data_IF_121258034569
#
_entry.id   IF_121258034569
#
_cell.length_a   1.000
_cell.length_b   1.000
_cell.length_c   1.000
_cell.angle_alpha   90.00
_cell.angle_beta   90.00
_cell.angle_gamma   90.00
#
_symmetry.space_group_name_H-M   'P 1'
#
loop_
_entity.id
_entity.type
_entity.pdbx_description
1 polymer ?
#
# COMPACT_ATOMS: atom_id res chain seq x y z
N UNK A 1 -12.35 0.98 -2.19
CA UNK A 1 -11.56 2.69 -1.93
C UNK A 1 -10.30 2.97 -2.20
N UNK A 2 -10.09 3.44 -2.21
CA UNK A 2 -8.18 3.38 -2.67
C UNK A 2 -7.26 3.05 -1.36
N UNK A 3 -6.48 1.93 -1.68
CA UNK A 3 -5.29 1.54 -1.52
C UNK A 3 -3.88 1.71 -2.08
N UNK A 4 -3.51 3.10 -2.24
CA UNK A 4 -2.61 3.52 -3.08
C UNK A 4 -1.41 4.01 -2.50
N UNK A 5 -1.72 4.55 -1.34
CA UNK A 5 -0.79 5.42 -0.36
C UNK A 5 -1.45 4.98 1.24
N UNK A 6 -0.78 4.44 1.78
CA UNK A 6 -1.16 4.12 2.99
C UNK A 6 -0.53 4.95 4.14
N UNK A 7 0.57 5.52 3.79
CA UNK A 7 0.72 7.12 4.40
C UNK A 7 -0.33 8.47 4.59
N UNK A 8 -1.00 8.57 3.81
CA UNK A 8 -1.95 9.35 3.61
C UNK A 8 -3.15 9.19 3.66
N UNK A 9 -3.89 8.25 3.54
CA UNK A 9 -5.71 8.22 3.87
C UNK A 9 -5.46 6.96 4.43
N UNK A 10 -5.07 6.48 4.95
CA UNK A 10 -5.11 5.86 6.43
C UNK A 10 -6.31 5.63 7.10
N UNK A 11 -6.45 7.35 7.50
CA UNK A 11 -8.12 7.46 8.41
C UNK A 11 -9.03 6.84 7.45
N UNK A 12 -8.91 6.70 6.20
CA UNK A 12 -10.11 6.37 5.06
C UNK A 12 -10.33 5.01 5.13
N UNK A 13 -8.99 4.32 5.44
CA UNK A 13 -9.27 3.23 5.80
C UNK A 13 -9.42 2.59 6.58
N UNK A 14 -9.41 2.93 7.93
CA UNK A 14 -9.66 2.64 9.19
C UNK A 14 -11.60 3.47 9.46
N UNK A 15 -11.93 4.40 8.58
CA UNK A 15 -13.07 4.39 8.74
C UNK A 15 -13.89 3.84 7.92
N UNK A 16 -13.27 2.84 6.69
CA UNK A 16 -14.29 1.85 5.87
C UNK A 16 -14.41 0.83 6.98
N UNK A 17 -13.32 0.11 7.40
CA UNK A 17 -13.01 -0.94 8.17
C UNK A 17 -14.06 -0.74 9.49
N UNK A 18 -14.07 0.08 9.97
CA UNK A 18 -15.22 0.55 11.22
C UNK A 18 -16.80 0.15 10.43
N UNK A 19 -17.10 1.01 9.33
CA UNK A 19 -18.02 1.01 8.64
C UNK A 19 -18.57 -0.46 7.73
N UNK A 20 -17.90 -1.51 8.24
CA UNK A 20 -17.95 -2.98 7.49
C UNK A 20 -17.96 -2.30 6.31
N UNK A 21 -17.47 -1.48 5.42
CA UNK A 21 -17.73 -1.05 4.12
C UNK A 21 -15.84 -2.08 3.23
N UNK A 22 -16.60 -2.69 2.69
CA UNK A 22 -15.60 -3.90 1.79
C UNK A 22 -14.39 -2.87 1.31
N UNK A 23 -13.15 -3.24 1.34
CA UNK A 23 -11.89 -2.68 0.78
C UNK A 23 -11.61 -3.68 0.13
N UNK A 24 -9.87 -4.04 -0.46
CA UNK A 24 -9.21 -4.41 -0.63
C UNK A 24 -7.40 -3.87 -0.32
N UNK A 25 -6.45 -4.80 -0.12
CA UNK A 25 -5.37 -3.83 -0.29
C UNK A 25 -4.65 -3.90 -1.52
N UNK A 26 -3.68 -2.82 -2.11
CA UNK A 26 -3.21 -3.08 -3.18
C UNK A 26 -1.97 -2.38 -3.51
N UNK A 27 -1.18 -3.24 -3.71
CA UNK A 27 0.67 -3.16 -3.82
C UNK A 27 1.41 -3.88 -5.53
N UNK A 28 2.34 -3.26 -5.13
CA UNK A 28 3.07 -3.88 -6.71
C UNK A 28 4.37 -3.68 -6.95
N UNK A 29 4.61 -4.75 -8.01
CA UNK A 29 6.15 -4.59 -7.97
C UNK A 29 6.28 -5.33 -9.40
N UNK A 30 7.60 -4.35 -10.06
CA UNK A 30 8.04 -4.54 -11.62
C UNK A 30 9.19 -5.06 -11.25
N UNK A 31 9.38 -6.19 -11.62
CA UNK A 31 10.27 -8.02 -11.56
C UNK A 31 11.61 -7.37 -12.32
N UNK A 32 12.48 -6.69 -12.00
CA UNK A 32 13.73 -6.59 -12.87
C UNK A 32 15.03 -7.55 -12.49
N UNK A 33 14.86 -8.58 -11.59
CA UNK A 33 15.96 -9.26 -11.63
C UNK A 33 15.36 -10.66 -10.93
N UNK A 34 15.78 -11.79 -11.07
CA UNK A 34 15.94 -12.73 -10.64
C UNK A 34 15.07 -13.33 -9.19
N UNK A 35 15.59 -12.26 -8.24
CA UNK A 35 15.51 -12.51 -7.05
C UNK A 35 14.89 -10.88 -6.04
N UNK A 36 13.96 -10.90 -5.44
CA UNK A 36 14.12 -9.93 -4.65
C UNK A 36 14.99 -9.54 -3.35
N UNK A 37 15.89 -8.50 -3.54
CA UNK A 37 16.33 -8.15 -2.51
C UNK A 37 15.86 -7.62 -1.20
N UNK A 38 16.45 -7.81 0.42
CA UNK A 38 15.45 -7.49 0.92
C UNK A 38 14.74 -5.98 1.23
N UNK A 39 15.27 -5.09 0.57
CA UNK A 39 14.60 -3.76 0.46
C UNK A 39 13.48 -3.91 -0.09
N UNK A 40 13.28 -4.07 -0.85
CA UNK A 40 12.05 -4.94 -1.63
C UNK A 40 11.22 -5.83 -0.93
N UNK A 41 11.30 -6.66 -0.14
CA UNK A 41 11.04 -7.32 0.86
C UNK A 41 10.10 -6.55 1.35
N UNK A 42 10.78 -5.77 2.54
CA UNK A 42 9.91 -5.22 3.64
C UNK A 42 8.43 -4.58 3.06
N UNK A 43 8.32 -3.87 1.62
CA UNK A 43 6.90 -3.46 1.75
C UNK A 43 6.04 -4.61 1.21
N UNK A 44 6.36 -6.07 1.45
CA UNK A 44 5.63 -7.49 1.21
C UNK A 44 5.47 -7.66 2.63
N UNK A 45 6.24 -7.63 3.23
CA UNK A 45 6.28 -8.07 4.91
C UNK A 45 5.38 -7.27 5.47
N UNK A 46 5.39 -5.64 5.22
CA UNK A 46 4.43 -4.70 6.12
C UNK A 46 3.04 -4.94 5.92
N UNK A 47 3.24 -5.11 4.28
CA UNK A 47 1.53 -5.41 3.48
C UNK A 47 1.16 -7.02 3.86
N UNK A 48 1.90 -7.67 4.03
CA UNK A 48 1.27 -8.94 4.66
C UNK A 48 0.78 -8.97 6.17
N UNK A 49 1.42 -8.49 7.09
CA UNK A 49 0.87 -7.99 8.69
C UNK A 49 -0.48 -7.07 8.08
N UNK A 50 -0.41 -6.35 7.60
CA UNK A 50 -1.41 -5.28 6.94
C UNK A 50 -3.08 -6.29 6.55
N UNK A 51 -2.40 -7.11 5.61
CA UNK A 51 -3.71 -8.06 5.10
C UNK A 51 -4.07 -8.90 6.56
N UNK A 52 -3.37 -9.60 7.55
CA UNK A 52 -3.81 -10.32 8.51
C UNK A 52 -4.46 -9.62 9.41
N UNK A 53 -4.31 -8.43 9.57
CA UNK A 53 -4.71 -7.31 10.35
C UNK A 53 -6.14 -6.32 10.10
N UNK A 54 -6.19 -6.94 8.66
CA UNK A 54 -7.80 -6.25 8.33
C UNK A 54 -8.34 -7.01 7.68
N UNK A 55 -7.56 -8.41 7.86
CA UNK A 55 -8.76 -9.56 7.35
C UNK A 55 -9.01 -9.59 5.65
N UNK A 56 -8.43 -8.34 5.01
CA UNK A 56 -9.43 -7.97 3.61
C UNK A 56 -8.08 -8.66 2.70
N UNK A 57 -8.86 -8.54 1.67
CA UNK A 57 -8.50 -9.80 0.28
C UNK A 57 -6.96 -8.55 -0.07
N UNK A 58 -5.85 -8.98 -0.46
CA UNK A 58 -4.86 -8.35 -1.76
C UNK A 58 -4.86 -8.44 -2.84
N UNK A 59 -4.55 -7.76 -3.93
CA UNK A 59 -4.16 -7.40 -4.84
C UNK A 59 -2.48 -6.95 -5.01
N UNK A 60 -1.85 -8.32 -5.95
CA UNK A 60 -0.80 -7.30 -6.16
C UNK A 60 -0.46 -7.64 -7.54
N UNK A 61 -0.30 -6.36 -7.81
CA UNK A 61 0.62 -5.97 -9.66
C UNK A 61 2.06 -6.46 -9.46
N UNK A 62 1.95 -7.29 -10.76
CA UNK A 62 3.64 -7.41 -11.22
C UNK A 62 3.70 -6.78 -12.38
N UNK A 63 4.42 -5.53 -12.56
CA UNK A 63 4.51 -4.41 -13.44
C UNK A 63 5.71 -5.19 -14.70
N UNK A 64 5.26 -6.15 -15.15
CA UNK A 64 6.33 -6.87 -16.16
C UNK A 64 5.98 -6.33 -17.54
N UNK A 65 5.33 -5.43 -18.11
CA UNK A 65 4.88 -4.46 -19.17
C UNK A 65 6.07 -2.91 -19.07
N UNK A 66 5.66 -2.81 -17.67
CA UNK A 66 6.74 -1.68 -17.29
C UNK A 66 8.32 -2.19 -17.51
N UNK A 67 8.33 -3.30 -17.16
CA UNK A 67 10.40 -4.02 -17.12
C UNK A 67 10.42 -3.90 -18.52
N UNK A 68 9.52 -4.89 -19.45
CA UNK A 68 9.89 -4.45 -20.81
C UNK A 68 9.94 -3.16 -21.63
N UNK A 69 9.15 -2.21 -21.01
CA UNK A 69 9.00 -0.68 -21.76
C UNK A 69 10.16 0.21 -21.13
N UNK A 70 10.84 0.21 -19.78
CA UNK A 70 12.05 1.05 -19.52
C UNK A 70 13.49 -0.08 -19.61
N UNK A 71 13.69 -1.18 -19.71
CA UNK A 71 14.48 -2.03 -19.93
C UNK A 71 15.07 -2.83 -21.38
N UNK A 72 15.88 -2.83 -21.35
CA UNK A 72 16.58 -4.13 -22.57
C UNK A 72 16.29 -5.53 -21.96
N UNK A 73 15.04 -6.10 -22.27
CA UNK A 73 14.44 -7.21 -21.38
C UNK A 73 13.54 -7.76 -22.70
N UNK A 74 13.84 -8.79 -22.32
CA UNK A 74 12.84 -9.96 -23.68
C UNK A 74 11.57 -10.31 -22.79
N UNK A 75 10.27 -10.01 -23.65
CA UNK A 75 8.90 -10.80 -22.99
C UNK A 75 9.51 -11.71 -22.14
N UNK A 76 10.12 -13.23 -22.56
CA UNK A 76 10.46 -14.41 -21.67
C UNK A 76 11.57 -13.96 -20.89
N UNK A 77 11.97 -13.06 -20.42
CA UNK A 77 12.69 -12.47 -19.26
C UNK A 77 11.92 -11.45 -18.57
N UNK A 78 11.38 -10.88 -18.97
CA UNK A 78 9.93 -10.64 -17.69
C UNK A 78 9.42 -11.66 -17.31
N UNK A 79 8.66 -12.41 -18.33
CA UNK A 79 7.57 -13.74 -17.97
C UNK A 79 8.63 -14.37 -16.54
N UNK A 80 9.59 -14.84 -17.03
CA UNK A 80 10.56 -15.29 -16.26
C UNK A 80 10.47 -14.62 -14.28
N UNK A 81 11.10 -13.53 -14.40
CA UNK A 81 11.56 -13.04 -12.99
C UNK A 81 10.32 -12.24 -12.46
N UNK A 82 9.06 -12.47 -13.27
CA UNK A 82 7.82 -12.31 -12.56
C UNK A 82 7.67 -13.66 -12.31
N UNK A 83 7.93 -14.84 -12.30
CA UNK A 83 7.42 -15.97 -11.57
C UNK A 83 8.45 -16.10 -10.40
N UNK A 84 9.47 -15.50 -10.70
CA UNK A 84 10.83 -15.94 -9.80
C UNK A 84 10.36 -14.77 -8.32
N UNK A 85 10.02 -13.99 -9.18
CA UNK A 85 9.39 -12.52 -7.75
C UNK A 85 8.19 -12.82 -7.26
N UNK A 86 7.45 -13.71 -7.63
CA UNK A 86 6.45 -14.11 -7.39
C UNK A 86 6.51 -15.34 -6.35
N UNK A 87 7.67 -16.03 -6.55
CA UNK A 87 7.91 -16.99 -5.13
C UNK A 87 8.05 -16.36 -4.22
N UNK A 88 9.35 -15.06 -4.25
CA UNK A 88 9.72 -14.35 -3.55
C UNK A 88 8.12 -13.75 -2.37
N UNK A 89 7.77 -13.40 -3.18
CA UNK A 89 6.11 -12.29 -2.62
C UNK A 89 5.25 -13.60 -1.91
N UNK A 90 5.40 -14.93 -2.40
CA UNK A 90 4.50 -16.41 -1.53
C UNK A 90 5.37 -16.25 -0.80
N UNK A 91 6.32 -16.73 -0.83
CA UNK A 91 7.44 -16.92 0.48
C UNK A 91 7.19 -16.11 2.17
N UNK A 92 6.99 -14.60 1.77
CA UNK A 92 6.18 -13.93 2.78
C UNK A 92 4.98 -14.24 2.69
N UNK A 93 4.09 -15.12 2.90
CA UNK A 93 3.34 -15.68 3.81
C UNK A 93 1.60 -15.13 3.79
N UNK A 94 1.57 -14.80 2.49
CA UNK A 94 0.51 -14.55 2.30
C UNK A 94 -0.60 -15.73 1.89
N UNK A 95 -1.92 -15.32 2.39
CA UNK A 95 -3.12 -16.38 2.56
C UNK A 95 -3.48 -16.71 1.12
N UNK A 96 -3.17 -17.64 0.41
CA UNK A 96 -3.93 -17.67 -0.99
C UNK A 96 -5.11 -17.59 -1.24
N UNK A 97 -6.15 -17.83 -0.27
CA UNK A 97 -7.17 -17.69 -0.21
C UNK A 97 -7.74 -16.13 -0.13
N UNK A 98 -6.86 -15.21 0.33
CA UNK A 98 -7.14 -13.59 0.37
C UNK A 98 -6.45 -13.04 -0.60
N UNK A 99 -5.51 -13.72 -1.42
CA UNK A 99 -4.48 -12.97 -2.34
C UNK A 99 -4.30 -12.97 -3.74
N UNK A 100 -4.17 -11.94 -4.49
CA UNK A 100 -4.15 -12.13 -6.14
C UNK A 100 -2.79 -11.72 -6.46
N UNK A 101 -2.09 -12.41 -7.05
CA UNK A 101 -0.83 -12.23 -7.73
C UNK A 101 -1.22 -12.36 -9.04
N UNK A 102 -1.02 -11.12 -10.10
CA UNK A 102 -0.96 -10.97 -11.31
C UNK A 102 0.46 -10.45 -12.48
N UNK A 103 0.05 -10.64 -13.34
CA UNK A 103 1.16 -10.45 -14.76
C UNK A 103 0.39 -9.31 -15.17
N UNK A 104 1.06 -8.12 -15.73
CA UNK A 104 0.34 -7.10 -16.58
C UNK A 104 0.04 -7.41 -17.96
N UNK A 105 1.15 -7.88 -18.34
CA UNK A 105 1.11 -9.31 -19.74
C UNK A 105 -0.05 -9.96 -20.09
N UNK A 106 -0.35 -10.75 -19.07
CA UNK A 106 -1.21 -11.77 -18.99
C UNK A 106 -2.77 -11.55 -18.28
N UNK A 107 -3.16 -10.78 -17.17
CA UNK A 107 -4.25 -10.40 -16.85
C UNK A 107 -4.81 -8.87 -18.02
N UNK A 108 -4.26 -8.29 -18.74
CA UNK A 108 -5.22 -7.20 -19.57
C UNK A 108 -5.37 -8.13 -20.74
N UNK A 109 -5.30 -9.21 -20.96
CA UNK A 109 -5.74 -10.38 -21.96
C UNK A 109 -6.85 -11.08 -21.30
N UNK A 110 -6.64 -11.46 -19.94
CA UNK A 110 -7.76 -12.08 -18.81
C UNK A 110 -9.18 -11.56 -18.87
N UNK A 111 -8.85 -10.27 -18.44
CA UNK A 111 -10.15 -9.61 -17.84
C UNK A 111 -10.27 -8.28 -18.74
N UNK A 112 -11.97 -8.60 -18.99
CA UNK A 112 -12.16 -7.46 -20.24
C UNK A 112 -12.93 -6.08 -18.98
N UNK A 113 -13.11 -6.39 -17.78
CA UNK A 113 -12.88 -5.73 -16.84
C UNK A 113 -11.69 -4.71 -16.61
N UNK A 114 -10.78 -5.39 -15.89
CA UNK A 114 -9.71 -4.44 -16.12
C UNK A 114 -9.19 -3.55 -17.10
N UNK A 115 -9.37 -3.99 -18.50
CA UNK A 115 -9.25 -2.93 -19.98
C UNK A 115 -10.23 -1.94 -19.60
N UNK A 116 -11.40 -2.16 -19.31
CA UNK A 116 -12.21 -1.01 -19.13
C UNK A 116 -11.96 -0.03 -18.30
N UNK A 117 -11.26 -0.51 -17.18
CA UNK A 117 -10.79 0.98 -16.33
C UNK A 117 -10.06 1.06 -17.07
N UNK A 118 -8.63 0.52 -17.60
CA UNK A 118 -7.37 1.06 -17.99
C UNK A 118 -8.02 2.36 -19.51
N UNK A 119 -8.89 1.78 -20.13
CA UNK A 119 -9.05 2.82 -20.88
C UNK A 119 -9.94 4.42 -20.50
N UNK A 120 -10.60 4.02 -19.54
CA UNK A 120 -10.97 5.19 -18.79
C UNK A 120 -9.81 5.75 -18.16
N UNK A 121 -9.10 5.34 -17.24
CA UNK A 121 -7.91 6.51 -17.31
C UNK A 121 -7.29 6.71 -18.31
N UNK A 122 -7.05 6.40 -19.10
CA UNK A 122 -6.78 6.81 -20.97
C UNK A 122 -6.94 7.67 -21.08
N UNK A 123 -8.27 7.80 -21.20
CA UNK A 123 -9.33 8.61 -21.16
C UNK A 123 -9.11 10.33 -20.57
N UNK A 124 -9.20 9.95 -19.48
CA UNK A 124 -9.10 11.58 -18.41
C UNK A 124 -7.81 11.53 -18.31
N UNK A 125 -7.03 11.37 -18.73
CA UNK A 125 -5.43 11.93 -18.16
C UNK A 125 -4.36 12.34 -20.19
N UNK A 126 -4.70 13.12 -20.07
CA UNK A 126 -3.77 14.01 -21.07
C UNK A 126 -2.66 13.85 -21.20
N UNK A 127 -1.97 13.68 -22.57
CA UNK A 127 -0.22 13.90 -22.02
C UNK A 127 0.05 14.97 -21.81
N UNK A 128 -0.61 15.94 -21.49
CA UNK A 128 0.33 17.15 -20.88
C UNK A 128 0.92 17.08 -19.41
N UNK A 129 -0.11 16.17 -18.95
CA UNK A 129 -0.51 15.86 -17.39
C UNK A 129 0.61 14.41 -17.10
N UNK A 130 0.76 13.61 -18.07
CA UNK A 130 1.42 12.37 -18.00
C UNK A 130 2.97 12.90 -17.83
N UNK A 131 3.39 14.01 -19.08
CA UNK A 131 4.22 14.86 -19.44
C UNK A 131 5.55 15.43 -17.76
N UNK A 132 3.68 16.03 -17.37
CA UNK A 132 4.68 16.59 -16.62
C UNK A 132 4.47 15.97 -14.77
N UNK A 133 4.21 14.71 -14.49
CA UNK A 133 4.39 14.20 -13.52
C UNK A 133 5.53 12.53 -13.72
N UNK A 134 5.59 12.30 -15.27
CA UNK A 134 6.37 11.53 -15.03
C UNK A 134 7.67 12.05 -15.98
N UNK A 135 7.83 13.37 -16.48
CA UNK A 135 8.77 13.69 -17.05
C UNK A 135 9.02 13.08 -18.63
N UNK A 136 7.61 12.83 -19.21
CA UNK A 136 7.57 12.12 -20.42
C UNK A 136 8.17 12.94 -21.75
N UNK A 137 9.30 12.53 -22.31
CA UNK A 137 10.24 13.38 -23.42
C UNK A 137 8.70 13.16 -24.88
N UNK A 138 9.11 13.75 -25.92
CA UNK A 138 8.26 13.13 -27.27
C UNK A 138 9.17 12.27 -27.89
N UNK A 139 10.12 11.35 -27.66
CA UNK A 139 11.02 10.60 -28.11
C UNK A 139 10.76 9.15 -27.13
N UNK A 140 9.71 9.39 -25.95
CA UNK A 140 9.45 8.21 -25.58
C UNK A 140 8.57 7.64 -26.06
N UNK A 141 8.47 6.01 -26.08
CA UNK A 141 7.25 5.03 -26.65
C UNK A 141 6.08 5.09 -25.80
N UNK A 142 4.95 5.25 -27.11
CA UNK A 142 3.57 5.16 -26.33
C UNK A 142 3.22 4.35 -25.50
N UNK A 143 4.34 2.94 -25.11
CA UNK A 143 3.77 1.90 -24.52
C UNK A 143 3.90 2.93 -23.11
N UNK A 144 4.86 3.42 -22.66
CA UNK A 144 5.86 4.20 -21.41
C UNK A 144 4.60 5.22 -20.64
N UNK A 145 3.91 5.81 -21.58
CA UNK A 145 3.10 7.08 -22.01
C UNK A 145 1.58 6.15 -21.47
N UNK A 146 1.11 4.98 -21.89
CA UNK A 146 -0.06 4.95 -21.70
C UNK A 146 0.42 3.84 -20.14
N UNK A 147 1.49 3.30 -19.57
CA UNK A 147 1.62 2.52 -18.74
C UNK A 147 0.99 2.86 -17.59
N UNK A 148 0.97 4.45 -16.73
CA UNK A 148 0.57 4.85 -15.52
C UNK A 148 -0.91 5.11 -15.55
N UNK A 149 -1.76 4.62 -16.30
CA UNK A 149 -3.29 3.90 -16.99
C UNK A 149 -3.56 2.11 -16.39
N UNK A 150 -2.85 1.59 -16.27
CA UNK A 150 -2.34 0.13 -16.55
C UNK A 150 -2.08 0.21 -14.67
N UNK A 151 -0.92 0.75 -14.52
CA UNK A 151 -0.30 0.95 -12.96
C UNK A 151 -1.54 1.80 -11.65
N UNK A 152 -2.52 2.07 -12.33
CA UNK A 152 -3.46 2.93 -11.79
C UNK A 152 -4.96 1.71 -11.84
N UNK A 153 -5.51 1.13 -12.44
CA UNK A 153 -5.88 0.24 -12.98
C UNK A 153 -6.65 -0.73 -11.87
N UNK A 154 -5.52 -1.01 -10.92
CA UNK A 154 -5.95 -2.10 -9.56
C UNK A 154 -6.57 -0.84 -8.69
N UNK A 155 -6.11 0.40 -8.90
CA UNK A 155 -7.48 1.27 -7.55
C UNK A 155 -8.76 1.16 -7.64
N UNK A 156 -9.04 0.86 -8.87
CA UNK A 156 -11.04 0.30 -8.85
C UNK A 156 -10.86 -0.65 -8.78
N UNK A 157 -11.69 -1.03 -7.86
CA UNK A 157 -12.96 -2.65 -7.33
C UNK A 157 -13.22 -3.46 -8.73
N UNK A 158 -13.80 -2.57 -9.65
CA UNK A 158 -14.71 -3.13 -10.36
C UNK A 158 -13.37 -3.54 -11.25
N UNK A 159 -12.29 -3.83 -11.38
CA UNK A 159 -10.79 -4.08 -12.19
C UNK A 159 -11.23 -5.78 -11.68
N UNK A 160 -11.47 -6.25 -10.74
CA UNK A 160 -11.44 -7.56 -10.12
C UNK A 160 -12.78 -7.83 -9.57
N UNK A 161 -13.71 -7.79 -10.62
CA UNK A 161 -15.35 -8.60 -10.19
C UNK A 161 -15.13 -9.82 -9.39
N UNK A 162 -13.81 -10.79 -9.18
CA UNK A 162 -13.99 -11.89 -8.44
C UNK A 162 -13.80 -11.51 -6.99
N UNK A 163 -12.69 -10.45 -6.86
CA UNK A 163 -12.21 -10.59 -5.77
C UNK A 163 -13.25 -9.47 -4.16
N UNK A 164 -13.89 -9.09 -4.98
CA UNK A 164 -14.61 -7.96 -3.99
C UNK A 164 -16.20 -8.25 -3.42
N UNK A 165 -15.76 -9.13 -2.25
CA UNK A 165 -17.12 -9.42 -1.78
C UNK A 165 -17.44 -8.89 -0.25
N UNK A 166 -18.08 -8.95 0.30
CA UNK A 166 -18.38 -7.96 1.18
C UNK A 166 -18.18 -8.15 2.45
N UNK A 167 -17.25 -8.52 2.69
CA UNK A 167 -16.70 -8.54 4.20
C UNK A 167 -15.06 -7.94 4.65
N UNK A 168 -15.05 -6.92 5.71
CA UNK A 168 -13.76 -6.32 6.14
C UNK A 168 -14.24 -5.91 7.57
N UNK A 169 -13.30 -6.29 8.41
CA UNK A 169 -13.47 -6.93 9.89
C UNK A 169 -14.70 -5.91 10.60
N UNK A 170 -14.23 -5.02 11.92
CA UNK A 170 -13.45 -5.20 11.89
C UNK A 170 -13.39 -5.38 13.85
N UNK A 171 -11.91 -4.71 14.34
CA UNK A 171 -11.64 -4.93 16.30
C UNK A 171 -12.67 -4.38 16.88
N UNK A 172 -13.57 -3.27 16.22
CA UNK A 172 -14.75 -2.53 16.67
C UNK A 172 -16.06 -3.63 16.99
N UNK A 173 -17.46 -3.20 17.29
CA UNK A 173 -18.83 -3.63 17.13
C UNK A 173 -19.67 -3.09 16.65
N UNK A 174 -20.36 -3.67 15.50
CA UNK A 174 -21.61 -3.37 14.99
C UNK A 174 -21.71 -2.25 15.11
N UNK A 175 -22.59 -2.24 16.88
CA UNK A 175 -22.98 -0.63 17.51
C UNK A 175 -22.56 0.10 18.80
N UNK A 176 -22.51 1.24 18.58
CA UNK A 176 -21.77 1.68 19.68
C UNK A 176 -21.98 1.00 21.37
N UNK A 177 -23.35 0.53 21.36
CA UNK A 177 -24.32 -0.45 22.42
C UNK A 177 -23.04 -1.73 22.75
N UNK A 178 -22.87 -2.42 21.83
CA UNK A 178 -22.44 -3.75 21.82
C UNK A 178 -20.81 -3.64 22.02
N UNK A 179 -20.27 -2.67 21.47
CA UNK A 179 -19.12 -2.32 21.77
C UNK A 179 -18.63 -1.74 23.22
N UNK A 180 -19.60 -1.02 23.74
CA UNK A 180 -19.45 -0.58 25.05
C UNK A 180 -19.64 -1.49 26.06
N UNK A 181 -20.14 -2.78 25.80
CA UNK A 181 -20.67 -3.67 26.28
C UNK A 181 -19.52 -4.96 26.57
N UNK A 182 -18.90 -5.05 25.42
CA UNK A 182 -18.21 -6.58 24.91
C UNK A 182 -16.41 -6.12 24.59
N UNK A 183 -16.27 -4.79 24.34
CA UNK A 183 -14.89 -4.11 23.82
C UNK A 183 -14.79 -4.18 22.37
N UNK A 184 -14.06 -3.63 22.18
CA UNK A 184 -12.77 -3.56 20.81
C UNK A 184 -11.88 -5.14 21.20
N UNK A 185 -11.72 -5.59 19.92
CA UNK A 185 -10.33 -6.07 19.92
C UNK A 185 -9.07 -5.59 19.47
N UNK A 186 -8.04 -5.25 19.95
CA UNK A 186 -6.86 -4.72 20.11
C UNK A 186 -6.03 -5.63 18.79
N UNK A 187 -6.12 -6.78 19.07
CA UNK A 187 -5.22 -7.70 18.06
C UNK A 187 -5.51 -7.57 16.82
N UNK A 188 -6.82 -7.15 16.66
CA UNK A 188 -7.55 -7.13 14.43
C UNK A 188 -7.55 -5.35 14.90
N UNK A 189 -7.64 -4.24 15.41
CA UNK A 189 -7.75 -3.11 15.40
C UNK A 189 -6.22 -2.46 15.21
N UNK A 190 -6.86 -2.10 13.48
CA UNK A 190 -5.14 -1.39 13.53
C UNK A 190 -4.91 0.03 13.75
N UNK A 191 -5.74 0.54 14.41
CA UNK A 191 -5.80 2.20 14.85
C UNK A 191 -4.72 1.55 16.18
N UNK A 192 -4.71 0.62 16.83
CA UNK A 192 -4.43 -0.31 18.25
C UNK A 192 -2.99 -0.31 17.91
N UNK A 193 -2.66 -1.20 16.86
CA UNK A 193 -1.78 -1.64 16.38
C UNK A 193 -0.36 -0.56 15.48
N UNK A 194 -0.91 0.27 15.19
CA UNK A 194 -0.09 1.43 14.84
C UNK A 194 0.64 2.00 16.00
N UNK A 195 -0.17 2.29 16.89
CA UNK A 195 -0.03 2.83 18.87
C UNK A 195 1.19 1.47 19.27
N UNK A 196 0.99 0.81 18.83
CA UNK A 196 2.60 -0.52 19.30
C UNK A 196 3.58 0.15 18.45
N UNK A 197 3.48 0.59 17.24
CA UNK A 197 4.78 1.14 16.72
C UNK A 197 5.29 2.39 16.95
N UNK A 198 4.13 3.35 17.27
CA UNK A 198 4.24 5.09 17.52
C UNK A 198 4.43 5.88 18.67
N UNK A 199 3.50 4.96 19.75
CA UNK A 199 3.80 5.45 21.10
C UNK A 199 4.72 4.78 21.69
N UNK A 200 5.43 5.41 22.19
CA UNK A 200 7.05 5.18 22.89
C UNK A 200 6.51 4.97 24.34
N UNK A 201 5.14 5.24 24.79
CA UNK A 201 4.52 5.18 26.41
C UNK A 201 3.89 4.00 26.72
N UNK A 202 4.82 2.80 26.84
CA UNK A 202 4.42 1.78 27.65
C UNK A 202 3.00 1.87 28.45
N UNK A 203 2.84 2.50 29.61
CA UNK A 203 1.91 2.54 30.10
C UNK A 203 0.66 3.43 29.45
N UNK A 204 0.68 4.32 28.64
CA UNK A 204 -0.31 5.21 28.27
C UNK A 204 -0.58 3.79 26.76
N UNK A 205 -0.38 3.12 26.07
CA UNK A 205 -0.08 2.03 25.18
C UNK A 205 -1.01 0.23 26.05
N UNK A 206 -0.76 0.33 26.84
CA UNK A 206 -1.32 -0.54 27.91
C UNK A 206 -3.07 -0.12 28.54
N UNK A 207 -2.69 0.73 29.07
CA UNK A 207 -4.16 1.64 29.19
C UNK A 207 -5.23 1.95 28.30
N UNK A 208 -4.97 2.51 26.96
CA UNK A 208 -5.37 2.36 25.91
C UNK A 208 -5.84 0.72 25.17
N UNK A 209 -5.10 -0.58 25.75
CA UNK A 209 -5.55 -1.74 25.17
C UNK A 209 -6.54 -1.87 26.23
N UNK A 210 -6.71 -1.45 27.26
CA UNK A 210 -7.41 -2.26 28.40
C UNK A 210 -8.64 -1.00 28.10
N UNK A 211 -8.88 0.11 27.68
CA UNK A 211 -9.76 1.10 28.09
C UNK A 211 -10.79 0.33 26.12
N UNK A 212 -10.41 -0.35 25.20
CA UNK A 212 -10.57 -0.19 24.34
C UNK A 212 -11.21 -1.95 24.29
N UNK A 213 -10.87 -2.72 25.42
CA UNK A 213 -10.68 -3.69 25.32
C UNK A 213 -12.10 -3.77 26.29
N UNK A 214 -12.40 -2.65 27.31
CA UNK A 214 -13.13 -3.12 28.40
C UNK A 214 -14.64 -2.41 27.38
N UNK A 215 -14.44 -1.18 26.40
CA UNK A 215 -15.47 -0.91 25.48
C UNK A 215 -15.65 0.53 26.41
N UNK A 216 -14.63 1.17 27.30
CA UNK A 216 -14.70 2.01 28.15
C UNK A 216 -13.61 3.34 26.86
N UNK A 217 -13.41 2.77 25.66
CA UNK A 217 -12.57 3.90 24.76
C UNK A 217 -13.69 3.32 23.29
N UNK A 218 -14.17 4.20 22.18
CA UNK A 218 -14.64 3.78 21.31
C UNK A 218 -13.61 3.62 20.60
N UNK A 219 -13.91 2.80 19.02
CA UNK A 219 -12.79 2.94 18.36
C UNK A 219 -12.53 4.42 17.47
N UNK A 220 -13.72 5.46 17.24
CA UNK A 220 -13.19 6.61 17.25
C UNK A 220 -12.12 7.57 18.09
N UNK A 221 -12.28 6.87 19.41
CA UNK A 221 -11.85 8.25 20.58
C UNK A 221 -9.94 6.94 20.42
N UNK A 222 -9.95 5.68 20.53
CA UNK A 222 -8.58 5.07 20.03
C UNK A 222 -7.96 5.25 18.47
N UNK A 223 -8.49 5.45 17.55
CA UNK A 223 -7.96 6.14 16.23
C UNK A 223 -7.39 8.02 16.78
N UNK A 224 -8.45 8.89 17.45
CA UNK A 224 -8.32 10.02 17.87
C UNK A 224 -6.61 9.87 18.41
N UNK A 225 -6.36 8.97 19.07
CA UNK A 225 -4.99 8.56 19.76
C UNK A 225 -4.31 8.30 18.68
N UNK A 226 -4.33 7.28 17.73
CA UNK A 226 -3.35 7.60 16.84
C UNK A 226 -3.33 8.49 15.79
N UNK A 227 -4.17 9.51 15.80
CA UNK A 227 -3.72 10.83 15.17
C UNK A 227 -2.92 11.32 15.89
N UNK A 228 -2.77 12.20 17.13
CA UNK A 228 -2.87 12.83 18.42
C UNK A 228 -1.32 12.27 18.53
N UNK A 229 -1.30 10.68 18.38
CA UNK A 229 0.53 9.78 17.92
C UNK A 229 1.46 10.21 16.94
N UNK A 230 0.85 10.41 15.55
CA UNK A 230 1.50 10.71 14.20
C UNK A 230 1.46 12.29 14.01
N UNK A 231 0.90 12.46 14.69
CA UNK A 231 0.48 14.39 14.09
C UNK A 231 1.96 15.10 14.60
N UNK A 232 2.70 15.11 15.38
CA UNK A 232 3.62 15.40 16.20
C UNK A 232 4.67 14.65 15.13
N UNK A 233 5.29 13.62 14.65
CA UNK A 233 5.53 12.92 14.18
C UNK A 233 5.96 13.22 12.37
N UNK A 234 5.07 13.57 12.31
CA UNK A 234 4.67 13.92 10.51
C UNK A 234 4.66 15.73 10.64
N UNK A 235 4.58 16.70 11.89
CA UNK A 235 5.17 17.67 11.92
C UNK A 235 6.24 17.45 11.65
N UNK A 236 7.16 17.15 12.72
CA UNK A 236 8.53 17.21 12.94
C UNK A 236 9.43 16.87 11.52
N UNK A 237 8.65 15.95 10.65
CA UNK A 237 9.12 15.15 9.30
C UNK A 237 8.94 16.47 8.88
N UNK A 238 7.91 17.40 8.73
CA UNK A 238 7.08 18.19 7.92
C UNK A 238 8.24 19.68 8.04
N UNK A 239 8.68 19.85 9.04
CA UNK A 239 9.69 20.49 9.48
C UNK A 239 11.16 20.54 9.25
N UNK A 240 11.67 19.21 9.86
CA UNK A 240 12.88 18.91 9.17
C UNK A 240 12.98 19.13 7.92
N UNK A 241 12.08 18.89 6.71
CA UNK A 241 12.08 18.20 5.75
C UNK A 241 12.64 20.33 4.91
N UNK A 242 11.91 21.20 5.47
CA UNK A 242 11.92 22.59 5.18
C UNK A 242 13.49 23.42 5.12
N UNK A 243 14.63 22.08 6.16
CA UNK A 243 15.81 22.57 6.01
C UNK A 243 17.05 21.87 5.20
N UNK A 244 16.41 20.75 4.42
CA UNK A 244 16.68 20.03 3.23
C UNK A 244 16.84 21.09 2.30
N UNK A 245 17.88 21.61 2.06
CA UNK A 245 17.82 22.57 0.82
C UNK A 245 18.94 21.53 -0.56
N UNK A 246 18.77 22.19 -1.40
CA UNK A 246 19.27 21.36 -2.98
C UNK A 246 20.72 21.28 -2.63
N UNK A 247 21.71 22.25 -2.11
CA UNK A 247 22.75 22.17 -2.01
C UNK A 247 23.24 20.80 -0.99
N UNK A 248 22.20 20.39 0.28
CA UNK A 248 22.40 19.81 1.12
C UNK A 248 21.79 18.05 0.42
N UNK A 249 20.99 18.18 -0.56
CA UNK A 249 20.56 16.85 -0.96
C UNK A 249 21.88 16.71 -2.35
N UNK A 250 22.68 17.56 -2.96
CA UNK A 250 23.59 17.24 -3.78
C UNK A 250 25.08 16.80 -3.37
N UNK A 251 25.25 17.68 -2.15
CA UNK A 251 25.98 17.39 -0.77
C UNK A 251 25.95 15.74 -0.51
N UNK A 252 24.53 15.21 -0.04
CA UNK A 252 24.04 13.92 0.14
C UNK A 252 24.21 12.93 -1.14
N UNK A 253 24.04 13.51 -2.46
CA UNK A 253 24.18 12.59 -3.75
C UNK A 253 25.75 12.52 -3.78
N UNK A 254 26.49 12.83 -3.79
CA UNK A 254 27.74 13.40 -4.19
C UNK A 254 28.74 12.32 -3.72
N UNK A 255 29.11 11.56 -4.58
CA UNK A 255 30.29 10.40 -3.91
C UNK A 255 31.55 11.13 -3.43
N UNK A 256 31.58 10.66 -2.04
CA UNK A 256 32.14 11.01 -1.10
C UNK A 256 33.02 10.28 -0.06
N UNK A 257 33.98 10.28 0.61
CA UNK A 257 34.61 10.10 1.44
C UNK A 257 33.44 9.64 2.98
N UNK A 258 33.03 8.59 3.37
CA UNK A 258 32.48 8.72 4.95
C UNK A 258 32.94 8.55 6.04
N UNK A 259 32.87 9.31 7.14
CA UNK A 259 33.61 9.07 7.88
C UNK A 259 32.68 8.27 9.12
N UNK A 260 33.48 7.38 9.33
CA UNK A 260 32.59 6.23 10.66
C UNK A 260 33.80 5.53 10.79
N UNK A 261 33.88 5.47 12.13
CA UNK A 261 34.56 4.48 12.74
C UNK A 261 34.32 3.02 12.66
N UNK A 262 34.65 2.39 12.22
CA UNK A 262 34.80 0.75 11.78
C UNK A 262 35.01 0.60 13.36
#
# INVERSE_FOLDING_TARGET
MLCGLLFRDMHQILDAFEQQKPFYLYTGRGPSSQAIHVGHLIPFIFTKWLQDVFDVPLVIQLTDDEKYLWKDLTLEECRRFTVENARDIIACGFDVNKTFIFSDLEYMGASPAFYRNVVKVQKHVTFNQVKGIFGFTDSDCIGKISFPAIQAAPSFSNSFPQIVNKHAFSGGKDTIEEHRKLGGDPDVDVSFMYLTFFLEDDEQLEKIRQDYSSGAMLTGELKKSLIDTLQPIIAEHQEKRKHVTDDIVQQFMTPRKLHFSC
#
